data_IF_233219267077
#
_entry.id   IF_233219267077
#
_cell.length_a   1.000
_cell.length_b   1.000
_cell.length_c   1.000
_cell.angle_alpha   90.00
_cell.angle_beta   90.00
_cell.angle_gamma   90.00
#
_symmetry.space_group_name_H-M   'P 1'
#
loop_
_entity.id
_entity.type
_entity.pdbx_description
1 polymer ?
#
# COMPACT_ATOMS: atom_id res chain seq x y z
N UNK A 1 -21.58 1.44 -13.50
CA UNK A 1 -22.35 1.13 -14.58
C UNK A 1 -21.50 1.41 -16.04
N UNK A 2 -20.54 2.42 -16.38
CA UNK A 2 -19.78 2.62 -17.11
C UNK A 2 -19.08 1.41 -17.33
N UNK A 3 -18.57 1.27 -16.38
CA UNK A 3 -17.47 -0.46 -16.53
C UNK A 3 -18.39 -1.18 -17.35
N UNK A 4 -19.29 -1.83 -16.97
CA UNK A 4 -19.72 -2.64 -17.86
C UNK A 4 -20.39 -2.41 -19.01
N UNK A 5 -20.75 -1.26 -19.75
CA UNK A 5 -20.84 -1.05 -20.94
C UNK A 5 -19.55 -0.96 -22.00
N UNK A 6 -18.43 -1.07 -21.15
CA UNK A 6 -17.22 -0.96 -21.86
C UNK A 6 -16.36 -2.24 -22.29
N UNK A 7 -17.64 -3.49 -21.10
CA UNK A 7 -17.15 -5.04 -20.83
C UNK A 7 -18.03 -5.52 -22.44
N UNK A 8 -19.38 -4.84 -21.90
CA UNK A 8 -20.23 -5.36 -23.18
C UNK A 8 -19.67 -4.54 -24.99
N UNK A 9 -19.27 -3.95 -24.61
CA UNK A 9 -18.61 -3.28 -26.44
C UNK A 9 -17.43 -3.64 -27.02
N UNK A 10 -16.53 -4.51 -25.85
CA UNK A 10 -15.45 -5.13 -26.41
C UNK A 10 -15.83 -6.98 -26.61
N UNK A 11 -16.82 -7.60 -26.11
CA UNK A 11 -17.14 -8.51 -26.18
C UNK A 11 -18.40 -8.34 -27.68
N UNK A 12 -19.18 -7.48 -27.95
CA UNK A 12 -20.08 -7.92 -28.82
C UNK A 12 -19.64 -6.85 -30.01
N UNK A 13 -18.57 -6.14 -29.93
CA UNK A 13 -17.87 -5.37 -31.26
C UNK A 13 -16.49 -5.28 -31.21
N UNK A 14 -15.97 -6.46 -30.17
CA UNK A 14 -14.62 -6.54 -30.83
C UNK A 14 -13.58 -5.26 -30.21
N UNK A 15 -13.95 -4.51 -29.77
CA UNK A 15 -13.22 -3.19 -29.75
C UNK A 15 -12.48 -3.06 -28.50
N UNK A 16 -10.46 -2.79 -28.30
CA UNK A 16 -9.74 -2.95 -27.37
C UNK A 16 -10.11 -1.24 -27.22
N UNK A 17 -10.38 -1.28 -25.26
CA UNK A 17 -9.91 -0.13 -24.62
C UNK A 17 -8.55 -0.14 -23.66
N UNK A 18 -7.95 1.40 -23.53
CA UNK A 18 -7.03 1.49 -23.20
C UNK A 18 -7.11 2.41 -22.17
N UNK A 19 -7.64 2.30 -20.38
CA UNK A 19 -7.91 2.66 -19.63
C UNK A 19 -6.60 3.05 -18.55
N UNK A 20 -6.96 4.51 -18.76
CA UNK A 20 -5.92 5.17 -17.46
C UNK A 20 -6.29 5.60 -16.40
N UNK A 21 -5.88 5.13 -15.05
CA UNK A 21 -6.68 5.45 -14.11
C UNK A 21 -5.65 5.02 -12.66
N UNK A 22 -6.02 6.17 -11.81
CA UNK A 22 -4.85 5.78 -10.22
C UNK A 22 -6.11 5.36 -9.57
N UNK A 23 -7.04 4.98 -9.88
CA UNK A 23 -7.63 3.83 -9.20
C UNK A 23 -7.68 2.52 -9.08
N UNK A 24 -7.06 1.90 -8.39
CA UNK A 24 -6.72 0.06 -8.41
C UNK A 24 -8.47 -0.88 -8.98
N UNK A 25 -9.33 -0.77 -8.27
CA UNK A 25 -10.09 -0.91 -8.30
C UNK A 25 -10.94 -1.04 -10.35
N UNK A 26 -10.63 0.19 -10.72
CA UNK A 26 -11.20 0.34 -11.99
C UNK A 26 -9.79 -0.64 -12.75
N UNK A 27 -8.64 -0.59 -12.57
CA UNK A 27 -7.57 -1.18 -13.03
C UNK A 27 -7.97 -2.51 -13.12
N UNK A 28 -8.87 -3.66 -11.77
CA UNK A 28 -8.68 -4.60 -11.50
C UNK A 28 -9.92 -5.20 -12.53
N UNK A 29 -10.87 -4.25 -13.52
CA UNK A 29 -11.55 -4.63 -14.02
C UNK A 29 -11.51 -4.58 -15.66
N UNK A 30 -10.31 -4.97 -15.84
CA UNK A 30 -9.64 -4.86 -17.13
C UNK A 30 -8.91 -5.92 -17.05
N UNK A 31 -8.77 -6.86 -18.45
CA UNK A 31 -8.45 -8.16 -18.38
C UNK A 31 -7.09 -8.03 -18.52
N UNK A 32 -6.19 -7.03 -18.55
CA UNK A 32 -4.98 -6.83 -18.28
C UNK A 32 -4.79 -5.68 -17.76
N UNK A 33 -4.64 -5.39 -16.41
CA UNK A 33 -3.32 -3.91 -16.03
C UNK A 33 -2.07 -3.76 -15.91
N UNK A 34 -1.54 -2.70 -16.32
CA UNK A 34 -0.07 -2.41 -16.44
C UNK A 34 0.04 -1.06 -15.10
N UNK A 35 1.10 -1.25 -14.19
CA UNK A 35 1.41 -0.10 -13.39
C UNK A 35 2.51 0.54 -13.86
N UNK A 36 2.20 1.72 -13.80
CA UNK A 36 3.61 2.65 -14.13
C UNK A 36 4.16 3.01 -13.62
N UNK A 37 5.47 2.85 -12.70
CA UNK A 37 5.97 4.18 -12.04
C UNK A 37 7.14 5.34 -12.78
N UNK A 38 7.46 5.98 -12.30
CA UNK A 38 9.01 6.29 -13.11
C UNK A 38 8.86 6.42 -14.38
N UNK A 39 7.68 6.25 -15.39
CA UNK A 39 7.89 6.00 -16.71
C UNK A 39 8.54 4.68 -16.89
N UNK A 40 8.71 3.91 -15.78
CA UNK A 40 8.57 2.14 -16.17
C UNK A 40 7.61 1.71 -15.83
N UNK A 41 7.21 0.42 -16.21
CA UNK A 41 6.14 -0.95 -16.27
C UNK A 41 7.17 -1.25 -14.59
N UNK A 42 6.23 -2.03 -13.73
CA UNK A 42 6.44 -1.90 -12.64
C UNK A 42 5.71 -3.24 -11.78
N UNK A 43 4.51 -4.01 -12.60
CA UNK A 43 3.67 -4.91 -12.34
C UNK A 43 2.56 -5.13 -13.48
N UNK A 44 2.54 -6.38 -13.84
CA UNK A 44 1.25 -6.48 -15.08
C UNK A 44 0.63 -7.74 -14.08
N UNK A 45 -0.80 -7.66 -13.95
CA UNK A 45 -1.67 -8.17 -13.45
C UNK A 45 -2.76 -8.34 -14.59
N UNK A 46 -2.77 -10.11 -14.93
CA UNK A 46 -4.27 -10.63 -15.75
C UNK A 46 -5.31 -10.94 -15.25
N UNK A 47 -6.20 -11.63 -15.60
CA UNK A 47 -7.65 -11.87 -15.29
C UNK A 47 -7.43 -12.94 -13.90
N UNK A 48 -6.31 -13.88 -13.29
CA UNK A 48 -6.23 -14.09 -12.32
C UNK A 48 -5.39 -14.21 -11.44
N UNK A 49 -5.55 -13.14 -10.81
CA UNK A 49 -4.24 -12.16 -9.93
C UNK A 49 -5.31 -11.64 -8.70
N UNK A 50 -5.26 -12.03 -7.96
CA UNK A 50 -6.07 -11.64 -6.67
C UNK A 50 -5.28 -10.10 -6.14
N UNK A 51 -5.84 -9.31 -6.38
CA UNK A 51 -5.48 -7.69 -6.09
C UNK A 51 -5.44 -7.01 -5.03
N UNK A 52 -5.80 -8.32 -3.79
CA UNK A 52 -5.47 -8.20 -2.27
C UNK A 52 -4.61 -8.71 -1.79
N UNK A 53 -3.62 -9.58 -2.71
CA UNK A 53 -2.33 -10.05 -2.43
C UNK A 53 -1.10 -9.63 -3.55
N UNK A 54 -1.07 -8.13 -3.76
CA UNK A 54 -0.02 -8.11 -4.57
C UNK A 54 1.43 -8.48 -4.47
N UNK A 55 1.64 -9.56 -3.38
CA UNK A 55 2.91 -9.66 -3.31
C UNK A 55 3.46 -10.59 -4.28
N UNK A 56 2.63 -11.58 -5.43
CA UNK A 56 3.05 -12.49 -5.90
C UNK A 56 3.56 -12.00 -7.65
N UNK A 57 3.35 -10.64 -7.99
CA UNK A 57 3.00 -10.22 -9.68
C UNK A 57 4.47 -8.73 -9.54
N UNK A 58 4.89 -8.59 -8.27
CA UNK A 58 5.82 -6.76 -8.22
C UNK A 58 7.22 -7.65 -8.77
N UNK A 59 7.78 -6.80 -9.99
CA UNK A 59 8.93 -6.62 -10.16
C UNK A 59 9.61 -5.53 -10.08
N UNK A 60 10.94 -6.01 -9.38
CA UNK A 60 11.84 -5.39 -9.02
C UNK A 60 12.88 -4.61 -10.66
N UNK A 61 13.22 -3.71 -10.75
CA UNK A 61 14.04 -3.60 -11.77
C UNK A 61 15.10 -3.37 -11.29
N UNK A 62 16.01 -4.17 -12.04
CA UNK A 62 17.53 -3.73 -11.29
C UNK A 62 18.81 -2.56 -12.92
N UNK A 63 19.17 -1.62 -12.71
CA UNK A 63 20.02 -1.65 -13.52
C UNK A 63 20.77 -1.81 -14.12
N UNK A 64 21.55 -1.56 -15.09
CA UNK A 64 23.07 -1.45 -15.35
C UNK A 64 24.22 -1.04 -14.59
N UNK A 65 23.95 0.00 -13.45
CA UNK A 65 24.64 0.20 -12.36
C UNK A 65 24.36 -1.04 -11.29
N UNK A 66 23.65 -1.68 -11.16
CA UNK A 66 23.43 -2.24 -9.90
C UNK A 66 22.42 -1.92 -9.23
N UNK A 67 21.51 -0.72 -8.93
CA UNK A 67 20.90 -0.18 -8.90
C UNK A 67 19.36 -0.26 -8.63
N UNK A 68 18.70 -1.22 -7.23
CA UNK A 68 17.23 -1.22 -7.56
C UNK A 68 16.84 -0.41 -6.88
N UNK A 69 15.55 0.26 -7.38
CA UNK A 69 14.48 1.17 -6.56
C UNK A 69 13.38 0.23 -6.50
N UNK A 70 13.01 0.79 -5.14
CA UNK A 70 12.24 -0.09 -4.53
C UNK A 70 11.59 0.94 -3.94
N UNK A 71 9.47 0.33 -4.40
CA UNK A 71 8.61 1.15 -4.93
C UNK A 71 8.56 1.48 -3.17
N UNK A 72 8.05 2.65 -2.50
CA UNK A 72 7.47 3.37 -1.21
C UNK A 72 6.95 2.13 -0.65
N UNK A 73 5.62 1.43 -0.57
CA UNK A 73 5.42 0.27 -0.40
C UNK A 73 5.60 -0.73 0.25
N UNK A 74 6.71 -1.49 -0.77
CA UNK A 74 7.55 -2.09 -0.34
C UNK A 74 8.30 -2.01 0.78
N UNK A 75 9.07 -0.46 0.25
CA UNK A 75 9.81 -0.31 1.51
C UNK A 75 9.16 -0.07 2.51
N UNK A 76 7.90 0.36 3.01
CA UNK A 76 7.12 0.50 4.19
C UNK A 76 6.49 -1.06 4.58
N UNK A 77 7.02 -1.88 3.75
CA UNK A 77 6.69 -3.49 3.90
C UNK A 77 8.05 -3.94 4.51
N UNK A 78 9.23 -3.38 4.08
CA UNK A 78 10.30 -4.02 4.54
C UNK A 78 10.54 -3.28 5.99
N UNK A 79 9.71 -2.37 6.91
CA UNK A 79 10.17 -1.56 7.50
C UNK A 79 10.92 0.15 7.41
N UNK A 80 10.91 0.60 6.62
CA UNK A 80 11.66 1.45 6.06
C UNK A 80 13.05 1.43 5.44
N UNK A 81 13.82 2.54 5.36
CA UNK A 81 15.23 2.43 5.03
C UNK A 81 15.92 1.91 5.66
N UNK A 82 17.12 1.41 5.18
CA UNK A 82 17.94 0.97 6.55
C UNK A 82 19.32 -0.26 5.94
N UNK A 83 20.00 -0.71 6.85
CA UNK A 83 20.94 -1.99 6.59
C UNK A 83 20.13 -3.78 6.36
N UNK A 84 20.51 -4.07 4.94
CA UNK A 84 20.19 -5.25 4.61
C UNK A 84 21.40 -6.47 4.47
N UNK A 85 21.06 -7.56 5.13
CA UNK A 85 21.77 -8.79 4.69
C UNK A 85 21.70 -9.41 3.73
N UNK A 86 22.64 -10.18 2.64
CA UNK A 86 22.00 -11.39 1.55
C UNK A 86 22.18 -12.25 2.43
N UNK A 87 21.77 -13.76 2.89
CA UNK A 87 22.11 -14.98 3.67
C UNK A 87 22.16 -15.61 2.29
N UNK A 88 21.37 -15.31 1.13
CA UNK A 88 21.49 -16.49 0.17
C UNK A 88 21.48 -15.86 -1.07
N UNK A 89 22.42 -16.12 -1.91
CA UNK A 89 22.51 -15.20 -3.28
C UNK A 89 23.16 -16.32 -4.34
N UNK A 90 22.00 -16.71 -5.30
CA UNK A 90 22.10 -17.68 -5.97
C UNK A 90 22.08 -17.15 -7.62
N UNK A 91 22.29 -18.36 -8.62
CA UNK A 91 22.01 -17.90 -10.10
C UNK A 91 20.43 -17.84 -9.77
N UNK A 92 20.17 -16.18 -10.09
CA UNK A 92 18.51 -15.73 -10.59
C UNK A 92 17.36 -15.68 -9.10
N UNK A 93 18.07 -15.47 -7.96
CA UNK A 93 17.94 -15.43 -6.66
C UNK A 93 18.35 -14.68 -5.73
N UNK A 94 17.51 -13.63 -5.14
CA UNK A 94 18.59 -12.63 -4.20
C UNK A 94 17.40 -13.01 -3.12
N UNK A 95 17.78 -13.08 -1.96
CA UNK A 95 17.47 -12.93 -0.41
C UNK A 95 17.72 -11.79 0.33
N UNK A 96 16.88 -11.01 0.39
CA UNK A 96 17.03 -9.84 1.68
C UNK A 96 16.10 -10.04 2.61
N UNK A 97 17.17 -9.66 4.12
CA UNK A 97 16.48 -9.41 5.02
C UNK A 97 17.39 -8.58 5.89
N UNK A 98 16.48 -7.56 7.33
CA UNK A 98 17.00 -6.68 7.30
C UNK A 98 17.68 -7.44 8.77
N UNK A 99 19.18 -6.34 8.55
CA UNK A 99 20.10 -7.09 9.86
C UNK A 99 19.56 -6.91 11.13
N UNK A 100 20.15 -8.03 11.98
CA UNK A 100 18.80 -7.95 13.19
C UNK A 100 19.12 -7.06 14.10
N UNK A 101 20.29 -6.11 14.30
CA UNK A 101 20.48 -4.77 15.21
C UNK A 101 19.55 -3.86 14.50
N UNK A 102 18.97 -4.20 13.51
CA UNK A 102 18.01 -3.12 12.87
C UNK A 102 16.73 -3.80 12.64
N UNK A 103 16.62 -4.56 13.07
CA UNK A 103 15.26 -4.88 12.96
C UNK A 103 14.30 -4.19 14.36
N UNK A 104 13.19 -3.58 13.79
CA UNK A 104 12.41 -2.68 14.68
C UNK A 104 11.47 -4.47 15.61
N UNK A 105 11.30 -3.90 16.59
CA UNK A 105 10.54 -4.64 17.26
C UNK A 105 9.59 -3.83 17.50
N UNK A 106 8.29 -4.46 17.10
CA UNK A 106 7.21 -3.73 16.97
C UNK A 106 6.70 -3.99 18.69
N UNK A 107 7.67 -3.17 19.89
CA UNK A 107 6.68 -3.20 20.82
C UNK A 107 5.59 -3.21 20.93
N UNK A 108 4.09 -3.91 21.09
CA UNK A 108 2.90 -3.82 21.01
C UNK A 108 2.63 -3.09 22.10
N UNK A 109 3.34 -3.23 23.55
CA UNK A 109 3.02 -2.31 24.40
C UNK A 109 3.28 -0.74 24.62
N UNK A 110 2.69 0.12 23.43
CA UNK A 110 1.89 1.49 23.59
C UNK A 110 0.91 0.89 24.07
N UNK A 111 0.33 1.66 25.22
CA UNK A 111 -0.57 2.02 25.52
C UNK A 111 -1.61 2.85 25.16
N UNK A 112 -2.44 2.53 23.89
CA UNK A 112 -3.30 4.12 22.89
C UNK A 112 -4.81 3.87 23.98
N UNK A 113 -4.82 5.62 24.42
CA UNK A 113 -5.99 6.12 25.21
C UNK A 113 -6.67 7.07 24.19
N UNK A 114 -7.99 7.01 24.31
CA UNK A 114 -8.92 7.88 23.28
C UNK A 114 -8.35 9.44 23.72
N UNK A 115 -8.05 10.09 22.41
CA UNK A 115 -7.42 11.48 22.92
C UNK A 115 -8.38 12.45 23.93
N UNK A 116 -8.08 13.02 24.72
CA UNK A 116 -9.17 14.24 26.00
C UNK A 116 -9.18 15.18 24.78
N UNK A 117 -8.64 15.35 23.78
CA UNK A 117 -8.59 16.66 23.31
C UNK A 117 -9.38 16.36 22.05
N UNK A 118 -10.52 16.84 21.11
CA UNK A 118 -10.53 17.30 19.74
C UNK A 118 -8.99 17.72 18.86
N UNK A 119 -8.43 17.14 18.08
CA UNK A 119 -7.48 17.65 17.60
C UNK A 119 -7.86 19.00 16.35
N UNK A 120 -9.32 18.84 15.87
CA UNK A 120 -9.86 19.72 14.83
C UNK A 120 -10.46 21.00 15.87
N UNK A 121 -11.00 21.00 16.40
CA UNK A 121 -11.75 21.97 17.50
C UNK A 121 -11.35 22.46 18.97
N UNK A 122 -10.68 21.65 19.17
CA UNK A 122 -9.87 21.66 21.05
C UNK A 122 -10.89 21.63 22.01
N UNK A 123 -12.19 20.44 21.98
CA UNK A 123 -13.36 20.32 22.52
C UNK A 123 -12.28 19.41 23.48
N UNK A 124 -13.13 19.35 24.57
CA UNK A 124 -12.46 18.38 25.82
C UNK A 124 -13.45 17.51 25.78
N UNK A 125 -13.14 16.11 25.80
CA UNK A 125 -13.99 14.75 25.67
C UNK A 125 -14.70 14.58 26.89
N UNK A 126 -13.63 14.84 28.14
CA UNK A 126 -13.67 14.52 29.63
C UNK A 126 -13.86 12.83 29.75
N UNK A 127 -15.00 12.23 30.87
CA UNK A 127 -14.51 11.12 30.11
C UNK A 127 -15.65 9.67 29.37
N UNK A 128 -16.14 10.82 28.51
CA UNK A 128 -17.21 10.42 27.38
C UNK A 128 -16.52 9.22 26.13
N UNK A 129 -17.53 8.12 26.32
CA UNK A 129 -16.49 7.27 25.37
C UNK A 129 -17.12 7.59 23.78
N UNK A 130 -17.42 8.81 23.75
CA UNK A 130 -17.95 9.15 21.71
C UNK A 130 -16.31 9.19 21.45
N UNK A 131 -17.06 8.27 20.06
CA UNK A 131 -15.62 7.96 18.93
C UNK A 131 -15.97 9.43 18.49
N UNK A 132 -16.84 10.36 18.44
CA UNK A 132 -17.33 11.36 17.26
C UNK A 132 -17.54 12.36 18.09
N UNK A 133 -16.50 13.65 17.99
CA UNK A 133 -16.45 14.77 18.49
C UNK A 133 -17.86 15.71 17.72
N UNK A 134 -18.71 15.52 18.99
CA UNK A 134 -20.10 16.56 19.12
C UNK A 134 -20.25 17.33 18.98
N UNK A 135 -18.86 18.62 18.94
CA UNK A 135 -18.88 20.29 18.57
C UNK A 135 -18.11 20.06 16.24
N UNK A 136 -17.80 19.26 16.75
CA UNK A 136 -17.58 19.41 14.82
C UNK A 136 -17.35 18.28 14.10
N UNK A 137 -17.36 16.99 14.52
CA UNK A 137 -18.13 15.67 13.97
C UNK A 137 -16.80 14.91 13.59
N UNK A 138 -15.52 15.17 13.74
CA UNK A 138 -14.35 14.90 13.56
C UNK A 138 -14.09 13.42 14.11
N UNK A 139 -13.40 12.42 13.88
CA UNK A 139 -13.62 10.98 14.59
C UNK A 139 -12.38 11.33 15.49
N UNK A 140 -12.37 10.55 16.94
CA UNK A 140 -11.56 10.97 17.61
C UNK A 140 -10.54 10.25 17.35
N UNK A 141 -9.26 10.52 17.42
CA UNK A 141 -8.26 9.57 17.34
C UNK A 141 -8.01 8.66 18.50
N UNK A 142 -7.08 7.72 18.60
CA UNK A 142 -6.00 6.95 19.81
C UNK A 142 -4.76 7.90 19.56
N UNK A 143 -4.43 8.06 20.81
CA UNK A 143 -3.59 8.91 21.06
C UNK A 143 -2.21 8.14 22.01
N UNK A 144 -1.10 8.15 21.76
CA UNK A 144 0.36 7.13 23.02
C UNK A 144 -0.48 8.14 24.38
N UNK A 145 -0.63 7.51 25.35
CA UNK A 145 -0.39 7.66 26.81
C UNK A 145 0.93 8.02 27.06
N UNK A 146 0.94 9.75 26.76
CA UNK A 146 2.14 10.19 27.42
C UNK A 146 1.66 10.20 28.89
N UNK A 147 2.74 8.99 29.89
CA UNK A 147 3.12 9.29 31.09
C UNK A 147 2.96 10.57 31.53
#
# INVERSE_FOLDING_TARGET
EVLKLFSDLNKDFGVAFLLVTHNREVASFCDRSLELREGRFIAQHGNDVDISDLSESRELIIDDTGTVTLPPDVLLKLGGPGRFEIPVNEKDMIHLERVENEKIEINISKNFILSPICPACFHKYSESSTQLCPECGSSRPMVESNN
#
